data_IF_430852685330
#
_entry.id   IF_430852685330
#
_cell.length_a   1.000
_cell.length_b   1.000
_cell.length_c   1.000
_cell.angle_alpha   90.00
_cell.angle_beta   90.00
_cell.angle_gamma   90.00
#
_symmetry.space_group_name_H-M   'P 1'
#
loop_
_entity.id
_entity.type
_entity.pdbx_description
1 polymer ?
#
# COMPACT_ATOMS: atom_id res chain seq x y z
N UNK A 1 -13.01 4.01 -37.27
CA UNK A 1 -12.86 4.66 -36.22
C UNK A 1 -11.89 3.66 -35.55
N UNK A 2 -10.57 4.50 -35.53
CA UNK A 2 -9.32 3.68 -34.79
C UNK A 2 -9.99 3.92 -33.07
N UNK A 3 -10.59 2.93 -32.69
CA UNK A 3 -10.60 2.48 -31.37
C UNK A 3 -9.22 3.08 -30.55
N UNK A 4 -8.90 4.39 -30.20
CA UNK A 4 -7.87 4.76 -29.27
C UNK A 4 -7.84 3.77 -27.93
N UNK A 5 -8.19 2.97 -27.74
CA UNK A 5 -7.62 2.16 -26.95
C UNK A 5 -7.19 3.72 -25.32
N UNK A 6 -8.01 4.19 -24.55
CA UNK A 6 -7.94 4.82 -23.71
C UNK A 6 -6.59 4.12 -22.78
N UNK A 7 -5.48 4.83 -23.03
CA UNK A 7 -4.37 4.41 -22.23
C UNK A 7 -4.19 4.84 -20.77
N UNK A 8 -5.27 4.16 -20.12
CA UNK A 8 -5.63 4.61 -18.84
C UNK A 8 -4.47 4.24 -18.12
N UNK A 9 -4.54 5.35 -17.26
CA UNK A 9 -3.68 5.39 -16.07
C UNK A 9 -3.85 4.18 -15.30
N UNK A 10 -4.50 3.06 -15.68
CA UNK A 10 -5.25 1.94 -14.59
C UNK A 10 -3.96 1.27 -13.95
N UNK A 11 -2.88 1.40 -14.45
CA UNK A 11 -1.49 0.93 -13.70
C UNK A 11 -1.15 1.77 -12.63
N UNK A 12 -1.39 3.08 -12.72
CA UNK A 12 -0.98 4.04 -11.53
C UNK A 12 -2.32 4.47 -10.72
N UNK A 13 -3.34 4.20 -11.04
CA UNK A 13 -4.43 4.00 -10.09
C UNK A 13 -4.40 2.72 -9.43
N UNK A 14 -3.45 1.53 -9.94
CA UNK A 14 -3.44 0.62 -9.32
C UNK A 14 -2.17 0.89 -7.96
N UNK A 15 -1.68 1.48 -8.16
CA UNK A 15 -0.09 1.70 -7.47
C UNK A 15 -0.45 3.10 -6.28
N UNK A 16 -1.44 4.04 -6.38
CA UNK A 16 -1.90 5.02 -5.88
C UNK A 16 -2.57 4.20 -4.52
N UNK A 17 -3.91 3.47 -5.12
CA UNK A 17 -4.62 2.71 -4.19
C UNK A 17 -3.82 1.87 -3.11
N UNK A 18 -2.80 1.21 -3.72
CA UNK A 18 -2.01 0.05 -2.51
C UNK A 18 -1.44 1.10 -2.23
N UNK A 19 -0.40 2.48 -1.98
CA UNK A 19 0.10 3.64 -1.53
C UNK A 19 -0.73 3.68 -0.70
N UNK A 20 -1.77 4.21 -0.94
CA UNK A 20 -2.97 4.92 -0.01
C UNK A 20 -3.30 4.10 1.41
N UNK A 21 -4.21 2.60 0.92
CA UNK A 21 -4.12 1.80 1.78
C UNK A 21 -3.34 1.44 2.78
N UNK A 22 -2.04 0.91 2.10
CA UNK A 22 -0.75 1.16 2.77
C UNK A 22 -0.23 2.23 4.15
N UNK A 23 -0.31 3.36 3.68
CA UNK A 23 -0.58 4.79 4.83
C UNK A 23 -1.82 4.03 5.52
N UNK A 24 -2.78 4.45 5.48
CA UNK A 24 -4.02 3.88 6.07
C UNK A 24 -3.63 2.51 7.17
N UNK A 25 -3.13 1.36 6.73
CA UNK A 25 -2.32 0.46 7.52
C UNK A 25 -1.46 1.02 8.55
N UNK A 26 -0.37 1.87 8.19
CA UNK A 26 0.75 2.56 9.30
C UNK A 26 0.28 3.26 9.55
N UNK A 27 -1.21 3.99 9.68
CA UNK A 27 -0.78 4.97 10.60
C UNK A 27 -2.24 4.42 11.62
N UNK A 28 -2.60 3.23 11.61
CA UNK A 28 -3.68 3.00 11.99
C UNK A 28 -3.18 1.60 13.19
N UNK A 29 -2.41 1.24 12.71
CA UNK A 29 -1.19 0.27 13.63
C UNK A 29 -0.36 1.13 14.72
N UNK A 30 0.25 2.15 14.17
CA UNK A 30 0.57 3.22 14.87
C UNK A 30 0.31 3.94 16.19
N UNK A 31 -1.19 4.43 15.69
CA UNK A 31 -2.34 5.22 16.61
C UNK A 31 -2.86 3.62 17.63
N UNK A 32 -2.82 2.55 17.03
CA UNK A 32 -2.93 1.12 18.04
C UNK A 32 -1.50 1.13 19.13
N UNK A 33 -0.70 1.41 18.47
CA UNK A 33 0.75 1.08 19.33
C UNK A 33 0.97 2.39 20.54
N UNK A 34 0.33 3.31 20.07
CA UNK A 34 0.00 4.81 20.69
C UNK A 34 -0.64 4.59 22.00
N UNK A 35 -1.67 3.94 21.51
CA UNK A 35 -2.62 3.36 22.41
C UNK A 35 -2.77 2.66 24.06
N UNK A 36 -1.81 2.00 23.54
CA UNK A 36 -1.24 0.55 24.32
C UNK A 36 -0.13 1.07 25.09
N UNK A 37 0.12 2.75 25.20
CA UNK A 37 1.06 3.61 26.02
C UNK A 37 2.60 2.67 25.11
N UNK A 38 3.26 2.64 23.98
CA UNK A 38 4.10 2.74 23.64
C UNK A 38 4.97 4.07 22.88
N UNK A 39 5.88 4.55 23.35
CA UNK A 39 6.75 5.93 23.17
C UNK A 39 6.37 6.71 21.70
N UNK A 40 6.31 7.28 21.58
CA UNK A 40 5.96 8.19 20.14
C UNK A 40 6.43 7.51 18.95
N UNK A 41 8.33 7.58 19.59
CA UNK A 41 9.12 7.25 18.27
C UNK A 41 9.05 5.68 17.94
N UNK A 42 8.39 4.86 18.92
CA UNK A 42 8.61 3.80 18.73
C UNK A 42 7.12 3.30 17.93
N UNK A 43 6.50 3.95 18.17
CA UNK A 43 4.97 4.08 17.29
C UNK A 43 5.01 4.27 16.34
N UNK A 44 6.01 5.70 15.61
CA UNK A 44 6.12 5.90 14.50
C UNK A 44 6.95 4.88 13.70
N UNK A 45 8.35 4.61 14.42
CA UNK A 45 9.03 3.28 13.59
C UNK A 45 7.70 2.57 12.99
N UNK A 46 7.25 1.71 14.22
CA UNK A 46 6.41 0.55 14.06
C UNK A 46 5.42 0.74 12.59
N UNK A 47 4.54 1.33 12.80
CA UNK A 47 3.81 2.41 11.67
C UNK A 47 4.48 2.18 10.28
N UNK A 48 5.50 3.28 10.20
CA UNK A 48 6.68 3.09 9.04
C UNK A 48 7.04 1.77 8.69
N UNK A 49 7.31 0.25 9.31
CA UNK A 49 7.58 -0.63 9.41
C UNK A 49 6.20 -1.34 8.76
N UNK A 50 5.47 -1.14 9.45
CA UNK A 50 3.78 -1.68 8.55
C UNK A 50 3.43 -1.20 7.70
N UNK A 51 4.00 0.22 7.30
CA UNK A 51 3.38 0.85 5.93
C UNK A 51 4.90 0.13 4.73
N UNK A 52 5.54 0.03 4.99
CA UNK A 52 6.30 -0.62 3.97
C UNK A 52 6.68 -1.85 3.70
N UNK A 53 5.95 -2.80 4.57
CA UNK A 53 5.35 -4.31 4.56
C UNK A 53 4.55 -4.29 3.64
N UNK A 54 3.31 -3.92 4.17
CA UNK A 54 2.07 -3.71 3.35
C UNK A 54 2.09 -3.28 1.92
N UNK A 55 3.18 -2.23 1.51
CA UNK A 55 2.71 -1.84 0.11
C UNK A 55 3.90 -2.98 -0.36
N UNK A 56 5.05 -3.29 -0.22
CA UNK A 56 6.01 -4.24 -0.67
C UNK A 56 4.71 -5.76 -0.60
N UNK A 57 4.12 -6.30 0.02
CA UNK A 57 3.51 -7.19 -0.64
C UNK A 57 2.11 -7.00 -1.36
N UNK A 58 1.63 -6.03 -1.35
CA UNK A 58 0.65 -5.55 -2.16
C UNK A 58 1.39 -5.03 -3.53
N UNK A 59 2.50 -4.65 -3.63
CA UNK A 59 2.99 -4.77 -5.10
C UNK A 59 3.77 -6.03 -5.81
N UNK A 60 3.83 -6.91 -4.51
CA UNK A 60 4.29 -8.53 -5.23
C UNK A 60 2.90 -9.13 -5.71
N UNK A 61 2.17 -8.77 -4.60
CA UNK A 61 0.50 -9.46 -5.27
C UNK A 61 0.01 -9.21 -6.37
N UNK A 62 0.04 -8.18 -6.81
CA UNK A 62 -0.40 -7.21 -8.41
C UNK A 62 0.71 -7.82 -9.08
N UNK A 63 1.92 -8.00 -8.72
CA UNK A 63 3.04 -8.65 -9.73
C UNK A 63 2.82 -10.21 -10.03
N UNK A 64 2.16 -10.97 -9.15
CA UNK A 64 1.91 -12.05 -9.08
C UNK A 64 0.69 -12.63 -9.78
N UNK A 65 -0.48 -11.61 -9.27
CA UNK A 65 -2.02 -11.50 -10.19
C UNK A 65 -1.41 -11.55 -11.89
N UNK A 66 -0.68 -10.23 -11.87
CA UNK A 66 -0.21 -10.70 -13.42
C UNK A 66 0.67 -11.44 -13.88
N UNK A 67 1.16 -11.88 -13.46
CA UNK A 67 1.93 -13.25 -14.34
C UNK A 67 0.92 -14.44 -13.99
N UNK A 68 0.11 -14.16 -13.80
CA UNK A 68 -0.58 -15.63 -13.70
C UNK A 68 -2.26 -15.55 -14.98
N UNK A 69 -2.50 -14.03 -14.88
CA UNK A 69 -3.56 -13.70 -16.02
C UNK A 69 -2.70 -13.79 -17.30
N UNK A 70 -1.53 -13.89 -17.57
CA UNK A 70 -0.96 -14.11 -19.01
C UNK A 70 -1.75 -15.23 -19.86
#
# INVERSE_FOLDING_TARGET
MSSQVPVCNHRVYEVVIVFLVSVVAGLVAGLLWTTLGMSPVSAVATGAAVFAGAFGLCMTAVAYVKKQGG
#
